data_IF_065839151118
#
_entry.id   IF_065839151118
#
_cell.length_a   1.000
_cell.length_b   1.000
_cell.length_c   1.000
_cell.angle_alpha   90.00
_cell.angle_beta   90.00
_cell.angle_gamma   90.00
#
_symmetry.space_group_name_H-M   'P 1'
#
loop_
_entity.id
_entity.type
_entity.pdbx_description
1 polymer ?
#
# COMPACT_ATOMS: atom_id res chain seq x y z
N UNK A 1 26.26 -2.41 -51.89
CA UNK A 1 25.54 -3.01 -50.84
C UNK A 1 26.65 -2.22 -49.47
N UNK A 2 26.69 -1.45 -49.05
CA UNK A 2 27.35 -0.79 -48.14
C UNK A 2 26.46 -0.40 -47.12
N UNK A 3 25.55 -0.91 -46.33
CA UNK A 3 24.47 -0.41 -45.15
C UNK A 3 25.38 -0.50 -44.11
N UNK A 4 26.00 0.67 -43.56
CA UNK A 4 25.92 0.93 -42.14
C UNK A 4 25.10 1.45 -41.90
N UNK A 5 23.50 1.26 -41.27
CA UNK A 5 23.31 2.15 -40.43
C UNK A 5 23.28 1.14 -38.84
N UNK A 6 24.31 1.42 -38.25
CA UNK A 6 24.04 1.70 -36.66
C UNK A 6 23.82 3.17 -36.46
N UNK A 7 22.36 3.41 -36.38
CA UNK A 7 21.05 3.70 -36.03
C UNK A 7 20.53 3.22 -35.36
N UNK A 8 20.72 2.95 -34.41
CA UNK A 8 19.45 2.48 -33.26
C UNK A 8 20.61 2.31 -31.67
N UNK A 9 20.86 3.77 -31.70
CA UNK A 9 21.08 4.02 -29.91
C UNK A 9 19.80 3.26 -29.19
N UNK A 10 19.81 2.77 -28.55
CA UNK A 10 18.77 2.35 -27.72
C UNK A 10 18.09 3.73 -26.70
N UNK A 11 17.19 3.70 -27.84
CA UNK A 11 16.07 4.70 -27.03
C UNK A 11 15.78 5.08 -25.40
N UNK A 12 16.26 5.73 -25.02
CA UNK A 12 15.65 6.18 -23.95
C UNK A 12 14.91 7.16 -23.90
N UNK A 13 13.71 7.20 -23.64
CA UNK A 13 12.57 8.20 -24.17
C UNK A 13 12.74 9.24 -23.17
N UNK A 14 13.14 10.69 -23.91
CA UNK A 14 13.33 11.83 -22.99
C UNK A 14 11.84 12.36 -22.04
N UNK A 15 11.87 12.02 -21.14
CA UNK A 15 10.82 13.11 -20.42
C UNK A 15 11.89 14.51 -19.31
N UNK A 16 11.59 15.35 -20.10
CA UNK A 16 12.32 16.79 -19.28
C UNK A 16 11.26 16.82 -18.00
N UNK A 17 11.48 15.74 -16.83
CA UNK A 17 11.08 16.23 -15.52
C UNK A 17 12.08 16.85 -14.84
N UNK A 18 11.88 17.85 -14.00
CA UNK A 18 12.56 18.38 -13.13
C UNK A 18 14.19 17.41 -12.68
N UNK A 19 14.83 17.84 -13.28
CA UNK A 19 16.40 16.91 -12.60
C UNK A 19 16.53 17.18 -11.58
N UNK A 20 15.56 16.99 -10.22
CA UNK A 20 16.09 15.96 -9.37
C UNK A 20 17.24 14.82 -9.34
N UNK A 21 18.43 15.07 -9.22
CA UNK A 21 19.38 13.52 -9.47
C UNK A 21 18.94 11.99 -8.95
N UNK A 22 18.20 11.73 -9.84
CA UNK A 22 17.94 10.49 -9.01
C UNK A 22 18.61 9.27 -8.85
N UNK A 23 19.16 8.85 -7.76
CA UNK A 23 19.89 7.80 -7.35
C UNK A 23 20.12 7.40 -8.60
N UNK A 24 21.10 6.24 -8.98
CA UNK A 24 21.08 5.63 -9.66
C UNK A 24 20.65 4.01 -9.14
N UNK A 25 19.87 2.95 -9.70
CA UNK A 25 19.35 1.49 -9.11
C UNK A 25 20.28 0.99 -9.83
N UNK A 26 20.65 -0.17 -8.76
CA UNK A 26 20.75 -1.35 -9.80
C UNK A 26 19.72 -2.30 -9.89
N UNK A 27 19.94 -2.96 -10.67
CA UNK A 27 18.18 -4.53 -11.34
C UNK A 27 18.19 -4.73 -9.85
N UNK A 28 19.26 -5.72 -9.28
CA UNK A 28 18.99 -6.08 -7.94
C UNK A 28 17.98 -5.32 -6.83
N UNK A 29 18.72 -4.21 -6.75
CA UNK A 29 17.72 -3.00 -5.61
C UNK A 29 16.71 -3.17 -5.91
N UNK A 30 15.99 -2.74 -7.77
CA UNK A 30 14.91 -2.89 -8.00
C UNK A 30 14.08 -3.69 -7.91
N UNK A 31 14.27 -5.43 -8.39
CA UNK A 31 13.65 -6.56 -7.69
C UNK A 31 13.30 -6.79 -6.60
N UNK A 32 13.91 -6.07 -5.48
CA UNK A 32 13.57 -6.40 -4.67
C UNK A 32 12.75 -4.83 -4.06
N UNK A 33 12.64 -3.90 -4.24
CA UNK A 33 10.95 -2.97 -4.49
C UNK A 33 10.21 -3.25 -5.27
N UNK A 34 10.55 -4.30 -6.32
CA UNK A 34 9.37 -4.75 -7.06
C UNK A 34 8.14 -5.98 -6.28
N UNK A 35 9.06 -6.57 -5.03
CA UNK A 35 8.26 -7.30 -4.34
C UNK A 35 7.46 -6.96 -2.86
N UNK A 36 7.97 -5.15 -2.70
CA UNK A 36 6.55 -4.53 -2.28
C UNK A 36 5.38 -4.35 -2.80
N UNK A 37 4.24 -4.46 -2.18
CA UNK A 37 2.86 -3.96 -3.08
C UNK A 37 2.64 -2.98 -3.90
N UNK A 38 2.32 -2.83 -4.76
CA UNK A 38 1.99 -1.70 -5.66
C UNK A 38 1.55 -0.62 -5.33
N UNK A 39 1.45 0.91 -6.04
CA UNK A 39 0.75 2.04 -4.91
C UNK A 39 1.50 2.59 -4.24
N UNK A 40 0.94 3.05 -3.06
CA UNK A 40 1.43 3.90 -2.01
C UNK A 40 2.60 3.10 -1.26
N UNK A 41 2.69 2.17 -0.67
CA UNK A 41 3.31 1.31 0.08
C UNK A 41 4.79 0.88 -1.12
N UNK A 42 4.85 0.78 -2.07
CA UNK A 42 6.22 0.76 -3.04
C UNK A 42 6.88 2.07 -3.90
N UNK A 43 6.17 3.89 -3.60
CA UNK A 43 6.47 4.62 -3.55
C UNK A 43 7.27 5.08 -1.72
N UNK A 44 6.19 4.72 -0.89
CA UNK A 44 6.83 5.16 0.27
C UNK A 44 8.09 4.19 0.85
N UNK A 45 8.16 2.80 0.35
CA UNK A 45 9.56 2.60 0.50
C UNK A 45 10.51 2.84 -0.59
N UNK A 46 9.93 3.43 -2.24
CA UNK A 46 11.45 3.81 -2.76
C UNK A 46 11.65 4.85 -2.01
N UNK A 47 11.06 6.02 -1.58
CA UNK A 47 11.26 7.32 -0.73
C UNK A 47 12.41 7.10 0.27
N UNK A 48 11.70 6.00 1.50
CA UNK A 48 12.70 5.80 2.18
C UNK A 48 14.09 5.04 1.99
N UNK A 49 14.10 4.19 0.56
CA UNK A 49 15.75 3.79 0.59
C UNK A 49 16.23 4.93 0.04
N UNK A 50 15.95 5.93 -1.12
CA UNK A 50 16.75 7.07 -1.26
C UNK A 50 17.13 8.09 0.02
N UNK A 51 16.30 8.12 0.61
CA UNK A 51 16.41 8.88 2.10
C UNK A 51 17.56 8.11 2.67
N UNK A 52 17.94 6.69 2.44
CA UNK A 52 18.71 6.35 3.48
C UNK A 52 20.01 6.48 2.86
N UNK A 53 19.92 6.21 1.42
CA UNK A 53 21.20 6.14 0.57
C UNK A 53 21.95 7.84 0.63
N UNK A 54 20.93 9.00 0.44
CA UNK A 54 21.38 10.68 0.76
C UNK A 54 21.67 10.76 2.53
N UNK A 55 20.98 10.27 2.98
CA UNK A 55 22.20 10.47 4.45
C UNK A 55 23.23 9.28 4.91
N UNK A 56 23.54 8.48 3.90
CA UNK A 56 24.65 7.69 4.06
C UNK A 56 26.17 8.03 2.97
N UNK A 57 25.37 9.20 2.10
CA UNK A 57 25.91 9.10 1.01
C UNK A 57 26.47 8.68 0.06
N UNK A 58 25.66 7.80 -0.06
CA UNK A 58 25.59 7.03 -1.16
C UNK A 58 24.98 7.64 -2.48
N UNK A 59 25.53 7.56 -3.79
CA UNK A 59 25.46 7.83 -4.88
C UNK A 59 24.46 6.87 -5.78
N UNK A 60 24.43 5.60 -5.06
CA UNK A 60 23.30 4.58 -6.22
C UNK A 60 23.28 3.30 -4.82
N UNK A 61 21.92 2.98 -5.89
CA UNK A 61 21.24 1.98 -4.22
C UNK A 61 21.16 0.74 -5.12
N UNK A 62 22.61 0.64 -4.35
CA UNK A 62 22.55 -1.28 -4.22
C UNK A 62 21.50 -2.09 -3.85
N UNK A 63 21.73 -3.26 -3.70
CA UNK A 63 20.92 -4.06 -3.00
C UNK A 63 20.91 -3.99 -1.80
N UNK A 64 22.31 -3.87 -0.85
CA UNK A 64 22.74 -3.06 0.02
C UNK A 64 21.71 -2.34 1.15
N UNK A 65 21.85 -1.14 0.05
CA UNK A 65 20.61 0.32 0.61
C UNK A 65 19.67 -0.02 0.35
N UNK A 66 18.96 -0.82 -0.69
CA UNK A 66 17.56 -1.14 -0.99
C UNK A 66 17.27 -1.65 0.67
N UNK A 67 17.88 -2.85 1.02
CA UNK A 67 17.54 -3.46 1.97
C UNK A 67 17.47 -2.88 3.13
N UNK A 68 18.25 -2.22 3.72
CA UNK A 68 18.50 -1.30 4.79
C UNK A 68 17.44 -0.33 4.61
N UNK A 69 17.84 0.42 3.91
CA UNK A 69 16.45 1.21 4.00
C UNK A 69 14.93 0.57 4.28
N UNK A 70 14.46 -0.49 3.83
CA UNK A 70 13.46 -1.25 3.72
C UNK A 70 13.08 -1.75 5.02
N UNK A 71 13.99 -1.91 5.64
CA UNK A 71 14.37 -2.53 7.27
C UNK A 71 13.94 -1.50 8.58
N UNK A 72 14.74 -0.08 7.94
CA UNK A 72 14.21 1.41 8.12
C UNK A 72 12.66 1.50 8.60
N UNK A 73 12.13 1.34 7.07
CA UNK A 73 10.89 1.76 7.29
C UNK A 73 9.90 0.48 7.81
N UNK A 74 10.54 -0.79 8.16
CA UNK A 74 9.70 -1.45 9.10
C UNK A 74 9.75 -1.21 10.56
N UNK A 75 10.87 -0.79 10.61
CA UNK A 75 11.70 -0.34 11.97
C UNK A 75 10.69 0.85 13.01
N UNK A 76 10.81 1.98 11.43
CA UNK A 76 9.97 3.17 12.36
C UNK A 76 8.60 2.83 12.09
N UNK A 77 7.80 1.74 11.65
CA UNK A 77 6.47 1.45 11.93
C UNK A 77 6.26 0.49 13.11
N UNK A 78 7.08 -0.18 13.29
CA UNK A 78 7.02 -0.97 14.43
C UNK A 78 7.42 0.08 15.37
N UNK A 79 8.09 0.87 15.68
CA UNK A 79 8.65 1.62 17.13
C UNK A 79 6.98 2.61 16.98
N UNK A 80 6.47 3.04 16.05
CA UNK A 80 5.58 3.55 16.24
C UNK A 80 3.91 3.00 16.84
N UNK A 81 3.89 2.12 16.32
CA UNK A 81 3.45 0.82 17.09
C UNK A 81 3.41 0.52 18.36
N UNK A 82 4.43 0.26 18.69
CA UNK A 82 4.50 0.26 20.31
C UNK A 82 4.77 1.52 21.16
N UNK A 83 4.83 2.82 20.82
CA UNK A 83 4.64 3.96 21.33
C UNK A 83 3.35 4.40 21.80
N UNK A 84 2.22 3.20 21.03
CA UNK A 84 1.17 3.74 21.33
C UNK A 84 -0.12 4.49 20.03
N UNK A 85 -0.24 3.81 19.55
CA UNK A 85 -1.54 4.72 18.39
C UNK A 85 -1.76 3.72 17.33
N UNK A 86 -2.36 2.77 17.19
CA UNK A 86 -2.95 1.89 16.27
C UNK A 86 -3.49 2.80 14.74
N UNK A 87 -2.72 2.20 14.16
CA UNK A 87 -3.20 3.27 12.69
C UNK A 87 -2.26 1.91 11.70
N UNK A 88 -3.48 0.90 11.60
CA UNK A 88 -3.32 0.49 10.14
C UNK A 88 -4.54 0.78 9.12
N UNK A 89 -3.94 1.22 7.62
CA UNK A 89 -4.49 1.22 6.78
C UNK A 89 -5.17 -0.22 6.30
N UNK A 90 -6.37 -0.69 7.39
CA UNK A 90 -7.14 -1.39 7.14
C UNK A 90 -8.74 -1.32 6.31
N UNK A 91 -8.27 -1.52 5.04
CA UNK A 91 -8.99 -1.80 3.78
C UNK A 91 -10.00 -2.83 4.38
N UNK A 92 -11.25 -1.94 4.83
CA UNK A 92 -12.58 -2.79 5.05
C UNK A 92 -13.48 -3.01 6.40
N UNK A 93 -14.41 -2.31 6.46
CA UNK A 93 -15.73 -2.37 7.37
C UNK A 93 -15.75 -1.69 8.54
N UNK A 94 -16.67 -0.88 7.61
CA UNK A 94 -18.03 0.03 8.45
C UNK A 94 -18.23 1.06 7.44
N UNK A 95 -19.46 0.73 7.19
CA UNK A 95 -20.01 2.23 6.17
C UNK A 95 -20.92 2.95 7.59
N UNK A 96 -20.70 4.27 8.00
CA UNK A 96 -21.53 4.68 9.20
C UNK A 96 -22.83 4.73 8.54
N UNK A 97 -23.76 4.09 7.91
CA UNK A 97 -24.68 3.90 7.10
C UNK A 97 -25.59 2.56 7.68
N UNK A 98 -25.16 1.92 7.91
CA UNK A 98 -26.20 0.69 8.74
C UNK A 98 -26.59 1.39 9.48
N UNK A 99 -27.58 2.08 10.06
CA UNK A 99 -28.75 2.07 10.49
C UNK A 99 -30.15 1.29 9.94
N UNK A 100 -29.54 -0.08 10.61
CA UNK A 100 -30.58 -1.67 9.48
C UNK A 100 -31.88 -1.19 11.11
N UNK A 101 -32.63 -0.24 11.74
CA UNK A 101 -33.79 -0.34 12.59
C UNK A 101 -34.95 -1.29 11.72
N UNK A 102 -34.65 -2.62 12.19
CA UNK A 102 -35.69 -3.60 12.63
C UNK A 102 -36.70 -2.78 13.23
N UNK A 103 -37.83 -2.77 11.92
CA UNK A 103 -39.50 -2.08 12.87
C UNK A 103 -40.41 -2.52 11.97
N UNK A 104 -40.37 -4.39 12.02
CA UNK A 104 -41.22 -4.85 11.66
C UNK A 104 -42.16 -4.96 12.65
N UNK A 105 -43.00 -3.95 13.55
CA UNK A 105 -44.24 -4.10 14.27
C UNK A 105 -45.37 -4.89 13.26
N UNK A 106 -46.02 -5.76 13.55
CA UNK A 106 -46.99 -6.57 13.03
C UNK A 106 -48.40 -6.57 14.05
N UNK A 107 -49.42 -6.42 14.33
CA UNK A 107 -50.21 -5.86 15.13
C UNK A 107 -50.49 -7.28 15.26
N UNK A 108 -51.20 -7.66 16.48
CA UNK A 108 -51.48 -8.98 17.01
C UNK A 108 -52.94 -8.74 17.29
N UNK A 109 -53.03 -9.65 16.02
CA UNK A 109 -54.97 -9.87 16.24
C UNK A 109 -55.94 -10.78 17.09
N UNK A 110 -56.51 -10.64 17.96
CA UNK A 110 -57.36 -11.17 18.89
C UNK A 110 -58.14 -11.45 17.83
N UNK A 111 -58.55 -13.08 17.95
CA UNK A 111 -59.52 -13.59 17.59
C UNK A 111 -59.68 -15.35 18.11
N UNK A 112 -60.70 -15.45 18.48
CA UNK A 112 -60.84 -16.49 18.95
C UNK A 112 -60.96 -17.83 19.65
N UNK A 113 -62.29 -17.87 20.85
CA UNK A 113 -62.31 -18.59 21.66
C UNK A 113 -62.30 -20.17 21.68
N UNK A 114 -62.46 -20.54 22.49
CA UNK A 114 -62.54 -22.33 21.92
C UNK A 114 -62.44 -23.00 24.07
N UNK A 115 -63.83 -22.31 24.46
CA UNK A 115 -64.10 -23.31 25.52
C UNK A 115 -64.85 -24.28 25.09
N UNK A 116 -64.38 -25.78 25.37
CA UNK A 116 -65.18 -26.26 26.72
C UNK A 116 -64.80 -27.70 27.24
N UNK A 117 -65.38 -27.22 28.95
CA UNK A 117 -65.13 -28.53 29.66
C UNK A 117 -65.16 -30.04 29.01
N UNK A 118 -64.35 -30.15 30.11
CA UNK A 118 -65.32 -31.42 31.10
C UNK A 118 -64.09 -32.18 32.47
N UNK A 119 -64.43 -32.03 33.29
CA UNK A 119 -64.50 -32.95 34.41
C UNK A 119 -65.88 -32.40 35.38
#
# INVERSE_FOLDING_TARGET
PELLPFLEAPSAPAHPAPIVPELAWQAAALARLMRVPEGFMREGCKQKIEDFAREHGHLEVSLEVAEQGLARARQLMEQKMREGGGGSPATGGKCPFTQGSTQGSAPAADAGGGEPKRN
#
